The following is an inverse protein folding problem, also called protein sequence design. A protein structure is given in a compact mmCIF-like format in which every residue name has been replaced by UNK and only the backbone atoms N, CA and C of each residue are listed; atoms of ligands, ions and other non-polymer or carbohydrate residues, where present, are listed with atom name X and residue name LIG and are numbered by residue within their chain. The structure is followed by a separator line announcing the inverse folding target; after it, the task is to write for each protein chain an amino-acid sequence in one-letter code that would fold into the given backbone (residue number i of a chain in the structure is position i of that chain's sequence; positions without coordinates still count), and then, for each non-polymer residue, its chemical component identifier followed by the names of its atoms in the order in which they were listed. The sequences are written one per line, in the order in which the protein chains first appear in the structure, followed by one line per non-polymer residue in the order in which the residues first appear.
data_IF_547219402689
#
_entry.id   IF_547219402689
#
_cell.length_a   1.000
_cell.length_b   1.000
_cell.length_c   1.000
_cell.angle_alpha   90.00
_cell.angle_beta   90.00
_cell.angle_gamma   90.00
#
_symmetry.space_group_name_H-M   'P 1'
#
loop_
_entity.id
_entity.type
_entity.pdbx_description
1 polymer ?
#
# COMPACT_ATOMS: atom_id res chain seq x y z
N UNK A 1 -5.54 13.72 11.17
CA UNK A 1 -7.24 13.42 11.09
C UNK A 1 -7.48 12.20 11.92
N UNK A 2 -8.06 12.14 12.41
CA UNK A 2 -8.33 10.78 13.06
C UNK A 2 -9.87 9.57 12.86
N UNK A 3 -10.13 8.52 12.54
CA UNK A 3 -11.59 7.96 12.01
C UNK A 3 -11.58 7.71 13.15
N UNK A 4 -12.56 8.10 14.04
CA UNK A 4 -13.59 7.10 15.18
C UNK A 4 -13.79 5.36 14.62
N UNK A 5 -13.91 5.24 15.71
CA UNK A 5 -14.22 3.40 15.91
C UNK A 5 -15.90 3.23 14.82
N UNK A 6 -16.43 3.92 15.00
CA UNK A 6 -17.81 3.69 14.54
C UNK A 6 -18.28 4.81 13.14
N UNK A 7 -17.06 5.23 12.85
CA UNK A 7 -17.55 5.74 11.41
C UNK A 7 -17.68 4.96 10.52
N UNK A 8 -18.39 5.19 9.60
CA UNK A 8 -18.95 3.86 8.86
C UNK A 8 -17.78 4.20 7.45
N UNK A 9 -17.82 2.74 6.81
CA UNK A 9 -17.08 2.41 6.22
C UNK A 9 -16.70 3.16 4.58
N UNK A 10 -17.83 4.03 4.38
CA UNK A 10 -17.96 4.54 3.31
C UNK A 10 -16.86 6.08 3.06
N UNK A 11 -17.20 6.67 4.48
CA UNK A 11 -16.57 7.81 4.69
C UNK A 11 -15.46 7.46 4.82
N UNK A 12 -14.47 6.40 4.46
CA UNK A 12 -13.15 6.29 4.39
C UNK A 12 -12.57 6.62 3.08
N UNK A 13 -11.26 7.86 2.88
CA UNK A 13 -11.03 7.92 1.73
C UNK A 13 -10.33 6.04 1.09
N UNK A 14 -10.55 6.11 -0.48
CA UNK A 14 -10.48 5.22 -0.86
C UNK A 14 -11.20 3.87 -0.41
N UNK A 15 -12.24 4.35 -0.41
CA UNK A 15 -13.64 3.17 -0.03
C UNK A 15 -14.50 3.67 -0.96
N UNK A 16 -14.50 3.27 -2.48
CA UNK A 16 -15.35 3.24 -3.26
C UNK A 16 -17.35 2.50 -2.62
N UNK A 17 -18.22 3.22 -3.41
CA UNK A 17 -19.51 2.72 -3.03
C UNK A 17 -19.52 0.95 -3.51
N UNK A 18 -18.66 0.39 -4.45
CA UNK A 18 -18.23 -1.20 -4.32
C UNK A 18 -17.61 -1.33 -3.73
N UNK A 19 -16.63 -1.38 -2.51
CA UNK A 19 -15.92 -1.57 -1.82
C UNK A 19 -16.72 -1.59 -0.61
N UNK A 20 -17.42 -0.94 -0.33
CA UNK A 20 -18.36 -0.69 0.60
C UNK A 20 -19.58 -1.30 1.03
N UNK A 21 -20.41 -1.45 -0.43
CA UNK A 21 -21.07 -2.78 -0.43
C UNK A 21 -20.66 -4.38 -0.33
N UNK A 22 -19.23 -4.32 -0.34
CA UNK A 22 -18.39 -5.74 -0.09
C UNK A 22 -17.80 -6.01 0.95
N UNK A 23 -17.64 -4.85 1.85
CA UNK A 23 -17.60 -4.74 3.36
C UNK A 23 -19.32 -5.03 3.65
N UNK A 24 -20.16 -4.00 3.36
CA UNK A 24 -22.21 -4.66 4.20
C UNK A 24 -21.74 -6.04 4.11
N UNK A 25 -21.73 -6.74 2.86
CA UNK A 25 -22.01 -7.77 2.71
C UNK A 25 -21.23 -8.81 3.94
N UNK A 26 -20.11 -8.20 4.52
CA UNK A 26 -19.09 -8.66 5.18
C UNK A 26 -19.48 -9.05 6.66
N UNK A 27 -20.65 -7.71 6.86
CA UNK A 27 -20.81 -7.29 7.72
C UNK A 27 -20.28 -6.14 8.61
N UNK A 28 -18.96 -5.82 7.81
CA UNK A 28 -18.14 -4.85 8.22
C UNK A 28 -18.95 -3.41 8.23
N UNK A 29 -19.42 -2.63 9.04
CA UNK A 29 -20.24 -1.68 8.64
C UNK A 29 -19.05 0.07 9.04
N UNK A 30 -18.30 -0.23 9.87
CA UNK A 30 -17.78 0.75 10.76
C UNK A 30 -16.24 0.51 10.43
N UNK A 31 -15.37 1.51 10.39
CA UNK A 31 -14.23 1.55 10.57
C UNK A 31 -12.59 0.51 11.62
N UNK A 32 -13.99 0.43 13.11
CA UNK A 32 -13.36 -0.28 13.86
C UNK A 32 -13.74 -1.65 13.43
N UNK A 33 -14.45 -2.21 13.36
CA UNK A 33 -14.93 -3.22 12.61
C UNK A 33 -14.03 -3.97 11.68
N UNK A 34 -13.67 -2.64 10.77
CA UNK A 34 -12.95 -3.65 9.55
C UNK A 34 -11.47 -3.44 9.88
N UNK A 35 -10.78 -2.68 10.73
CA UNK A 35 -9.11 -2.73 11.50
C UNK A 35 -9.10 -3.82 11.96
N UNK A 36 -10.62 -4.66 12.53
CA UNK A 36 -10.05 -5.59 13.37
C UNK A 36 -10.14 -6.92 12.74
N UNK A 37 -10.65 -6.51 11.16
CA UNK A 37 -9.87 -7.92 10.29
C UNK A 37 -8.51 -8.17 9.92
N UNK A 38 -7.94 -9.24 10.13
CA UNK A 38 -6.14 -9.41 9.24
C UNK A 38 -5.98 -8.43 7.46
N UNK A 39 -5.28 -8.18 7.70
CA UNK A 39 -4.70 -7.61 6.29
C UNK A 39 -4.95 -8.54 5.06
N UNK A 40 -4.40 -9.81 5.40
CA UNK A 40 -3.93 -10.92 4.43
C UNK A 40 -5.59 -11.14 3.95
N UNK A 41 -6.67 -11.26 4.95
CA UNK A 41 -7.70 -11.59 4.61
C UNK A 41 -8.26 -10.72 3.36
N UNK A 42 -8.36 -8.83 3.81
CA UNK A 42 -8.26 -8.20 3.11
C UNK A 42 -7.62 -7.81 1.90
N UNK A 43 -6.85 -8.34 1.80
CA UNK A 43 -5.86 -8.56 0.34
C UNK A 43 -5.76 -9.42 -0.85
N UNK A 44 -6.68 -10.86 0.01
CA UNK A 44 -7.27 -11.77 -0.68
C UNK A 44 -8.62 -11.32 -1.40
N UNK A 45 -9.14 -10.55 -0.45
CA UNK A 45 -10.94 -10.15 -1.36
C UNK A 45 -10.46 -9.00 -2.10
N UNK A 46 -10.26 -7.92 -2.10
CA UNK A 46 -9.69 -6.66 -2.64
C UNK A 46 -8.69 -6.20 -3.26
N UNK A 47 -7.09 -7.09 -3.03
CA UNK A 47 -6.40 -7.02 -3.81
C UNK A 47 -5.17 -5.86 -2.97
N UNK A 48 -4.23 -6.06 -3.48
CA UNK A 48 -3.17 -5.12 -2.63
C UNK A 48 -3.09 -3.70 -2.46
N UNK A 49 -4.31 -3.21 -2.98
CA UNK A 49 -4.67 -1.70 -2.97
C UNK A 49 -5.25 -1.31 -1.91
N UNK A 50 -6.29 -2.14 -1.00
CA UNK A 50 -6.39 -2.03 0.14
C UNK A 50 -5.66 -1.55 1.12
N UNK A 51 -4.53 -1.95 0.74
CA UNK A 51 -3.39 -1.42 2.02
C UNK A 51 -3.16 0.09 1.95
N UNK A 52 -3.74 0.82 0.77
CA UNK A 52 -3.61 2.50 1.00
C UNK A 52 -4.94 3.05 2.08
N UNK A 53 -5.86 1.97 2.18
CA UNK A 53 -7.11 2.73 2.66
C UNK A 53 -6.63 2.22 4.38
N UNK A 54 -6.11 1.02 4.11
CA UNK A 54 -5.49 0.72 5.84
C UNK A 54 -4.61 1.51 6.51
N UNK A 55 -3.56 1.74 5.59
CA UNK A 55 -2.51 2.87 6.08
C UNK A 55 -3.58 4.63 6.70
N UNK A 56 -4.21 4.79 5.83
CA UNK A 56 -5.30 5.76 5.96
C UNK A 56 -5.88 5.07 7.25
N UNK A 57 -6.55 4.51 7.71
CA UNK A 57 -6.87 4.15 8.82
C UNK A 57 -5.77 4.60 10.30
N UNK A 58 -4.61 3.15 9.62
CA UNK A 58 -3.98 3.81 10.87
C UNK A 58 -3.10 4.76 11.03
N UNK A 59 -2.85 5.62 10.33
CA UNK A 59 -2.42 6.77 10.57
C UNK A 59 -3.36 7.75 11.11
N UNK A 60 -4.59 7.21 11.37
CA UNK A 60 -5.52 7.54 12.73
C UNK A 60 -5.83 7.20 13.24
N UNK A 61 -5.32 6.67 13.84
CA UNK A 61 -5.02 5.13 15.51
C UNK A 61 -3.87 5.22 16.18
N UNK A 62 -3.32 6.31 16.39
CA UNK A 62 -2.11 6.56 17.33
C UNK A 62 -2.83 5.76 18.81
N UNK A 63 -2.89 4.94 19.05
CA UNK A 63 -2.99 4.35 19.99
C UNK A 63 -2.88 2.64 19.86
N UNK A 64 -1.04 2.41 20.69
CA UNK A 64 -0.41 1.01 20.95
C UNK A 64 -0.98 0.04 20.72
N UNK A 65 -0.80 -0.80 19.70
CA UNK A 65 -0.39 -2.39 19.91
C UNK A 65 0.48 -2.71 18.39
N UNK A 66 1.68 -2.97 19.10
CA UNK A 66 2.55 -3.84 18.30
C UNK A 66 2.34 -4.74 18.23
N UNK A 67 2.24 -5.82 17.20
CA UNK A 67 2.60 -6.40 16.58
C UNK A 67 2.66 -7.15 15.59
N UNK A 68 3.56 -6.44 14.58
CA UNK A 68 4.11 -6.74 13.51
C UNK A 68 5.66 -7.49 13.60
N UNK A 69 4.76 -8.23 13.27
CA UNK A 69 6.23 -9.38 12.95
C UNK A 69 7.13 -9.15 11.39
N UNK A 70 7.68 -8.20 11.01
CA UNK A 70 8.14 -8.30 9.88
C UNK A 70 8.63 -9.42 9.38
N UNK A 71 7.90 -10.21 8.60
CA UNK A 71 7.97 -11.19 7.68
C UNK A 71 8.27 -10.37 6.37
N UNK A 72 9.87 -10.03 6.03
CA UNK A 72 10.28 -9.80 4.51
C UNK A 72 9.75 -10.75 3.61
N UNK A 73 9.03 -10.49 2.61
CA UNK A 73 9.16 -10.86 1.19
C UNK A 73 8.98 -9.76 0.24
N UNK A 74 10.52 -9.54 0.14
CA UNK A 74 10.75 -8.85 -1.26
C UNK A 74 10.31 -9.34 -2.70
N UNK A 75 9.54 -8.15 -3.46
CA UNK A 75 9.29 -8.22 -4.39
C UNK A 75 8.93 -7.04 -5.03
N UNK A 76 9.37 -6.39 -5.98
CA UNK A 76 9.19 -4.93 -6.84
C UNK A 76 7.87 -4.84 -7.03
N UNK A 77 7.94 -3.43 -7.21
CA UNK A 77 8.15 -2.19 -7.92
C UNK A 77 8.37 -0.86 -7.95
N UNK A 78 9.28 -0.42 -7.70
CA UNK A 78 9.78 1.11 -7.78
C UNK A 78 9.70 1.81 -8.80
N UNK A 79 8.20 2.87 -8.77
CA UNK A 79 8.39 3.28 -10.01
C UNK A 79 8.29 5.43 -9.16
N UNK A 80 9.41 5.29 -8.94
CA UNK A 80 9.42 6.84 -8.46
C UNK A 80 9.75 7.40 -10.13
N UNK A 81 8.73 8.23 -10.79
CA UNK A 81 9.00 9.20 -12.02
C UNK A 81 9.30 10.02 -11.12
N UNK A 82 10.56 10.91 -11.05
CA UNK A 82 11.48 11.90 -10.30
C UNK A 82 11.56 12.47 -11.55
N UNK A 83 11.19 13.40 -11.85
CA UNK A 83 11.63 14.55 -12.90
C UNK A 83 12.91 14.92 -13.01
N UNK A 84 13.88 14.25 -13.83
CA UNK A 84 14.83 15.13 -14.50
C UNK A 84 15.23 15.97 -14.18
N UNK A 85 16.68 16.46 -13.88
CA UNK A 85 17.40 17.61 -14.03
C UNK A 85 18.86 16.63 -13.31
N UNK A 86 19.77 16.64 -14.39
CA UNK A 86 21.23 17.08 -14.26
C UNK A 86 21.70 15.52 -13.15
N UNK A 87 22.73 15.07 -13.74
CA UNK A 87 24.02 14.03 -13.79
C UNK A 87 24.49 13.35 -14.43
N UNK A 88 25.63 13.75 -15.27
CA UNK A 88 26.30 12.63 -16.35
C UNK A 88 26.66 11.43 -15.74
N UNK A 89 26.96 10.38 -16.04
CA UNK A 89 28.23 9.41 -15.82
C UNK A 89 28.10 8.46 -15.15
N UNK A 90 28.04 7.16 -15.39
CA UNK A 90 28.89 6.00 -14.29
C UNK A 90 28.81 5.19 -15.54
N UNK A 91 27.96 4.69 -16.47
CA UNK A 91 27.77 3.48 -17.13
C UNK A 91 27.98 3.21 -18.58
N UNK A 92 28.42 4.02 -18.86
CA UNK A 92 29.19 4.12 -20.18
C UNK A 92 30.29 3.18 -20.42
N UNK A 93 31.17 3.04 -19.90
CA UNK A 93 33.19 2.83 -19.79
C UNK A 93 32.95 1.15 -19.80
N UNK A 94 32.32 -0.07 -20.41
CA UNK A 94 32.28 -0.94 -20.39
C UNK A 94 32.29 -1.52 -21.70
N UNK A 95 31.18 -0.90 -22.75
CA UNK A 95 31.40 -1.54 -23.79
C UNK A 95 32.27 -1.09 -25.01
N UNK A 96 33.22 -0.21 -25.01
CA UNK A 96 33.88 0.24 -26.00
C UNK A 96 35.31 -0.60 -26.17
N UNK A 97 34.93 -2.06 -25.28
CA UNK A 97 36.76 -2.80 -25.53
C UNK A 97 36.55 -4.01 -26.23
N UNK A 98 35.41 -4.51 -26.98
CA UNK A 98 35.23 -5.90 -27.78
C UNK A 98 34.97 -5.85 -29.07
N UNK A 99 34.77 -4.92 -29.74
CA UNK A 99 34.90 -4.42 -31.26
C UNK A 99 35.81 -3.87 -31.92
N UNK A 100 37.15 -4.28 -31.28
CA UNK A 100 38.17 -3.29 -32.03
C UNK A 100 39.36 -4.57 -32.24
N UNK A 101 39.41 -6.28 -32.41
CA UNK A 101 40.13 -7.26 -32.88
C UNK A 101 39.25 -8.41 -33.53
N UNK A 102 38.99 -7.77 -34.89
CA UNK A 102 39.03 -9.13 -36.14
C UNK A 102 39.28 -8.28 -37.40
#
# INVERSE_FOLDING_TARGET
MSFASNTPVHFIPGVGHRTAKVLHNLGLHTAGQLNSVPEQLLIEIFGPSIRTVLQTLHLTTRKKDQKYTSTSVQHATVEVEKSNKKSLSSRIRFAAQVLSLS
#
